data_IF_770105267980
#
_entry.id   IF_770105267980
#
_cell.length_a   1.000
_cell.length_b   1.000
_cell.length_c   1.000
_cell.angle_alpha   90.00
_cell.angle_beta   90.00
_cell.angle_gamma   90.00
#
_symmetry.space_group_name_H-M   'P 1'
#
loop_
_entity.id
_entity.type
_entity.pdbx_description
1 polymer ?
#
# COMPACT_ATOMS: atom_id res chain seq x y z
N UNK A 1 42.00 27.86 16.42
CA UNK A 1 40.52 27.68 17.07
C UNK A 1 39.52 27.67 15.84
N UNK A 2 39.24 28.92 15.11
CA UNK A 2 37.87 29.13 14.65
C UNK A 2 38.08 28.45 13.35
N UNK A 3 38.92 28.48 12.48
CA UNK A 3 38.72 26.99 11.12
C UNK A 3 38.35 25.73 11.29
N UNK A 4 38.82 25.41 12.70
CA UNK A 4 38.26 23.96 12.83
C UNK A 4 37.09 23.85 13.51
N UNK A 5 36.56 24.84 14.23
CA UNK A 5 35.28 24.56 14.69
C UNK A 5 34.33 24.85 13.14
N UNK A 6 34.74 25.87 12.51
CA UNK A 6 33.85 25.71 11.36
C UNK A 6 33.93 24.52 10.16
N UNK A 7 34.90 23.49 10.51
CA UNK A 7 34.74 22.38 9.55
C UNK A 7 34.19 21.11 10.49
N UNK A 8 34.02 21.26 11.72
CA UNK A 8 33.37 20.01 12.49
C UNK A 8 31.86 21.04 12.41
N UNK A 9 31.67 22.30 12.55
CA UNK A 9 30.17 22.56 12.59
C UNK A 9 29.38 21.94 10.95
N UNK A 10 30.17 22.14 9.65
CA UNK A 10 29.94 21.54 8.43
C UNK A 10 29.77 20.24 8.26
N UNK A 11 30.65 19.27 8.84
CA UNK A 11 30.60 18.14 9.34
C UNK A 11 29.21 17.55 9.92
N UNK A 12 29.21 18.09 11.03
CA UNK A 12 27.95 18.36 11.93
C UNK A 12 26.41 18.50 11.01
N UNK A 13 26.57 19.50 9.86
CA UNK A 13 25.33 19.64 9.17
C UNK A 13 25.38 18.83 8.26
N UNK A 14 26.03 18.05 7.71
CA UNK A 14 26.07 17.52 6.78
C UNK A 14 25.68 16.01 7.20
N UNK A 15 25.91 15.22 8.76
CA UNK A 15 25.72 14.45 9.47
C UNK A 15 24.32 14.44 9.09
N UNK A 16 24.40 15.51 10.08
CA UNK A 16 22.27 15.94 9.62
C UNK A 16 21.53 15.66 8.72
N UNK A 17 22.27 16.32 7.57
CA UNK A 17 21.19 15.91 6.24
C UNK A 17 21.22 14.58 5.66
N UNK A 18 22.40 13.68 6.36
CA UNK A 18 22.77 12.41 5.80
C UNK A 18 21.91 11.53 7.29
N UNK A 19 21.14 12.11 8.28
CA UNK A 19 20.28 11.10 9.07
C UNK A 19 18.95 11.10 8.14
N UNK A 20 18.07 9.90 7.89
CA UNK A 20 17.11 9.62 7.40
C UNK A 20 15.99 10.25 8.11
N UNK A 21 15.67 11.28 7.33
CA UNK A 21 13.85 11.89 8.38
C UNK A 21 13.20 10.52 7.98
N UNK A 22 12.75 10.15 8.54
CA UNK A 22 11.25 9.04 8.97
C UNK A 22 10.38 10.30 9.15
N UNK A 23 9.91 10.51 8.06
CA UNK A 23 8.18 11.23 8.05
C UNK A 23 7.54 10.04 8.07
N UNK A 24 7.40 9.89 9.65
CA UNK A 24 6.28 9.08 10.18
C UNK A 24 4.72 10.08 9.48
N UNK A 25 3.71 9.24 8.52
CA UNK A 25 2.68 9.59 8.61
C UNK A 25 1.92 9.37 9.99
N UNK A 26 1.03 10.29 10.85
CA UNK A 26 0.43 10.04 11.80
C UNK A 26 0.10 8.41 11.89
N UNK A 27 -0.18 7.85 13.12
CA UNK A 27 -0.08 6.42 13.84
C UNK A 27 -1.29 6.34 13.36
N UNK A 28 -2.88 6.44 12.48
CA UNK A 28 -4.19 6.28 12.44
C UNK A 28 -4.25 4.58 11.97
N UNK A 29 -3.17 3.98 11.90
CA UNK A 29 -2.62 2.83 11.16
C UNK A 29 -3.96 1.68 11.21
N UNK A 30 -4.07 0.47 9.94
CA UNK A 30 -5.08 -0.52 10.37
C UNK A 30 -4.03 -1.66 11.50
N UNK A 31 -5.26 -2.00 12.27
CA UNK A 31 -5.02 -3.34 13.22
C UNK A 31 -5.68 -4.38 12.77
N UNK A 32 -5.40 -5.44 12.27
CA UNK A 32 -5.89 -6.99 12.16
C UNK A 32 -6.73 -7.35 13.17
N UNK A 33 -7.77 -7.69 14.01
CA UNK A 33 -7.98 -7.87 15.07
C UNK A 33 -9.73 -8.26 14.99
N UNK A 34 -10.41 -7.88 13.90
CA UNK A 34 -11.81 -8.64 13.51
C UNK A 34 -12.93 -7.55 14.25
N UNK A 35 -12.45 -6.57 14.76
CA UNK A 35 -13.18 -5.22 15.21
C UNK A 35 -13.36 -4.07 14.17
N UNK A 36 -12.64 -4.23 13.28
CA UNK A 36 -12.81 -3.28 12.18
C UNK A 36 -13.58 -1.91 12.54
N UNK A 37 -13.28 -0.88 13.72
CA UNK A 37 -13.78 -0.08 13.87
C UNK A 37 -12.42 1.17 13.27
N UNK A 38 -11.36 0.96 12.78
CA UNK A 38 -10.15 1.70 12.36
C UNK A 38 -10.64 1.49 11.00
N UNK A 39 -11.32 1.05 10.14
CA UNK A 39 -11.96 1.39 8.81
C UNK A 39 -13.10 2.37 8.66
N UNK A 40 -13.69 2.73 9.80
CA UNK A 40 -14.68 3.58 9.81
C UNK A 40 -14.54 4.82 8.51
N UNK A 41 -13.58 5.84 9.27
CA UNK A 41 -13.02 6.70 8.27
C UNK A 41 -12.38 6.49 7.25
N UNK A 42 -12.18 5.34 6.54
CA UNK A 42 -11.41 4.65 5.25
C UNK A 42 -12.38 4.92 3.94
N UNK A 43 -12.08 5.25 2.68
CA UNK A 43 -13.00 5.80 1.78
C UNK A 43 -13.49 4.38 1.04
N UNK A 44 -14.94 4.66 1.01
CA UNK A 44 -15.67 3.04 0.41
C UNK A 44 -15.60 2.68 -1.30
N UNK A 45 -15.36 1.86 -1.43
CA UNK A 45 -15.39 1.47 -3.20
C UNK A 45 -16.73 0.39 -3.32
N UNK A 46 -17.77 0.80 -3.72
CA UNK A 46 -18.99 0.13 -3.98
C UNK A 46 -18.49 -0.88 -4.84
N UNK A 47 -18.68 -2.27 -4.34
CA UNK A 47 -18.45 -3.66 -5.47
C UNK A 47 -19.61 -4.22 -5.87
N UNK A 48 -19.91 -4.17 -7.20
CA UNK A 48 -21.45 -4.45 -7.55
C UNK A 48 -21.46 -5.05 -9.22
N UNK A 49 -22.51 -5.58 -9.47
CA UNK A 49 -22.89 -5.62 -11.39
C UNK A 49 -23.75 -4.86 -11.37
N UNK A 50 -23.73 -4.13 -12.75
CA UNK A 50 -25.30 -3.28 -12.79
C UNK A 50 -26.27 -4.16 -12.71
N UNK A 51 -25.94 -6.00 -12.79
CA UNK A 51 -27.90 -6.57 -13.18
C UNK A 51 -28.24 -7.00 -11.74
N UNK A 52 -27.37 -6.94 -10.55
CA UNK A 52 -28.02 -6.88 -9.45
C UNK A 52 -28.74 -6.37 -8.59
N UNK A 53 -29.57 -6.58 -7.73
CA UNK A 53 -30.31 -5.65 -7.19
C UNK A 53 -29.09 -4.76 -6.40
N UNK A 54 -29.57 -3.46 -6.30
CA UNK A 54 -28.63 -2.15 -5.55
C UNK A 54 -28.35 -2.70 -4.06
N UNK A 55 -29.08 -3.56 -3.65
CA UNK A 55 -29.19 -3.48 -2.28
C UNK A 55 -28.31 -5.14 -2.04
N UNK A 56 -28.02 -5.40 -3.14
CA UNK A 56 -26.84 -6.94 -2.56
C UNK A 56 -25.15 -6.23 -2.99
N UNK A 57 -24.96 -5.24 -2.45
CA UNK A 57 -23.64 -4.22 -3.03
C UNK A 57 -22.88 -4.76 -1.54
N UNK A 58 -21.73 -5.05 -2.26
CA UNK A 58 -20.71 -5.05 -0.97
C UNK A 58 -19.59 -3.99 -1.14
N UNK A 59 -19.29 -3.74 0.28
CA UNK A 59 -18.10 -2.66 0.34
C UNK A 59 -16.54 -3.11 0.29
N UNK A 60 -15.82 -2.49 -0.39
CA UNK A 60 -14.18 -2.85 -0.17
C UNK A 60 -14.16 -1.15 0.40
N UNK A 61 -13.29 -0.95 1.10
CA UNK A 61 -12.38 -0.13 1.94
C UNK A 61 -10.86 -0.90 1.71
N UNK A 62 -9.58 0.22 1.12
CA UNK A 62 -8.52 0.48 1.46
C UNK A 62 -7.45 1.42 1.96
N UNK A 63 -6.46 0.59 2.56
CA UNK A 63 -5.19 1.35 2.90
C UNK A 63 -4.19 1.01 3.06
N UNK A 64 -3.14 2.23 2.78
CA UNK A 64 -1.61 1.43 2.24
C UNK A 64 -0.64 1.94 3.09
N UNK A 65 0.47 1.42 3.83
CA UNK A 65 1.35 1.72 4.76
C UNK A 65 2.78 1.63 3.30
N UNK A 66 3.93 1.61 4.04
CA UNK A 66 5.26 1.09 3.47
C UNK A 66 5.31 0.07 3.11
N UNK A 67 4.72 -0.85 3.61
CA UNK A 67 5.28 -2.80 4.00
C UNK A 67 3.98 -3.17 3.23
N UNK A 68 2.51 -2.74 3.35
CA UNK A 68 1.27 -3.48 3.04
C UNK A 68 0.39 -3.01 2.54
N UNK A 69 -0.31 -3.43 1.49
CA UNK A 69 -1.91 -2.59 1.26
C UNK A 69 -2.62 -3.45 2.27
N UNK A 70 -3.87 -2.97 3.37
CA UNK A 70 -4.56 -3.52 3.90
C UNK A 70 -5.92 -3.08 2.84
N UNK A 71 -6.72 -4.57 2.88
CA UNK A 71 -8.14 -4.23 2.84
C UNK A 71 -8.81 -4.43 3.63
N UNK A 72 -10.36 -4.27 3.61
CA UNK A 72 -11.62 -4.52 3.90
C UNK A 72 -12.71 -4.83 3.24
N UNK A 73 -13.30 -6.01 3.58
CA UNK A 73 -14.55 -6.66 2.34
C UNK A 73 -15.70 -6.35 3.86
N UNK A 74 -17.34 -6.13 3.37
CA UNK A 74 -18.41 -6.35 3.62
C UNK A 74 -19.47 -6.86 2.51
N UNK A 75 -19.41 -8.01 3.12
CA UNK A 75 -19.86 -8.68 2.14
C UNK A 75 -21.20 -8.65 1.72
N UNK A 76 -22.44 -8.50 0.64
CA UNK A 76 -24.05 -7.85 0.95
C UNK A 76 -24.28 -7.26 1.66
N UNK A 77 -24.41 -5.92 1.55
CA UNK A 77 -24.92 -5.37 2.92
C UNK A 77 -26.38 -5.10 2.96
N UNK A 78 -27.11 -5.84 2.33
CA UNK A 78 -28.38 -6.60 2.78
C UNK A 78 -28.34 -7.72 2.18
N UNK A 79 -29.35 -9.23 2.58
CA UNK A 79 -29.62 -10.41 2.44
C UNK A 79 -28.70 -10.91 3.66
N UNK A 80 -27.87 -12.49 2.86
CA UNK A 80 -26.95 -12.85 3.77
C UNK A 80 -26.09 -13.79 2.79
N UNK A 81 -24.70 -13.19 2.80
CA UNK A 81 -23.94 -13.63 1.56
C UNK A 81 -22.62 -14.04 2.42
N UNK A 82 -21.62 -15.08 2.44
CA UNK A 82 -20.28 -15.38 2.65
C UNK A 82 -19.37 -15.00 1.81
N UNK A 83 -18.40 -14.99 2.61
CA UNK A 83 -17.26 -14.51 2.12
C UNK A 83 -16.74 -15.98 1.48
N UNK A 84 -15.73 -16.38 0.24
CA UNK A 84 -15.88 -17.95 -0.29
C UNK A 84 -14.20 -17.66 -0.92
N UNK A 85 -13.95 -18.56 -1.84
CA UNK A 85 -12.54 -18.32 -1.97
C UNK A 85 -12.43 -17.66 -3.88
N UNK A 86 -12.19 -16.09 -3.66
CA UNK A 86 -12.60 -14.96 -4.25
C UNK A 86 -11.29 -14.98 -5.26
N UNK A 87 -11.43 -14.38 -6.72
CA UNK A 87 -9.72 -14.34 -7.16
C UNK A 87 -10.21 -12.49 -6.96
N UNK A 88 -8.23 -11.83 -6.50
CA UNK A 88 -8.17 -10.70 -6.55
C UNK A 88 -7.60 -10.80 -8.12
N UNK A 89 -7.71 -9.94 -9.03
CA UNK A 89 -7.29 -9.98 -10.05
C UNK A 89 -6.21 -8.19 -9.88
N UNK A 90 -4.92 -8.47 -10.47
CA UNK A 90 -4.57 -6.70 -10.63
C UNK A 90 -3.81 -6.53 -12.19
N UNK A 91 -4.07 -5.38 -12.10
CA UNK A 91 -3.06 -4.78 -13.63
C UNK A 91 -2.00 -3.74 -13.13
N UNK A 92 -1.05 -3.46 -14.20
CA UNK A 92 -0.01 -2.72 -13.51
C UNK A 92 -0.14 -1.13 -14.71
N UNK A 93 -0.19 -0.31 -14.49
CA UNK A 93 0.35 1.16 -15.45
C UNK A 93 -1.08 0.95 -16.68
N UNK A 94 -2.01 1.01 -16.19
CA UNK A 94 -3.16 1.07 -16.65
C UNK A 94 -3.56 -0.16 -18.31
N UNK A 95 -2.47 -1.50 -17.39
CA UNK A 95 -2.21 -2.51 -18.48
C UNK A 95 -3.93 -2.79 -18.74
N UNK A 96 -4.44 -3.50 -19.71
CA UNK A 96 -5.49 -4.09 -20.22
C UNK A 96 -5.68 -5.80 -19.84
N UNK A 97 -4.46 -5.98 -19.51
CA UNK A 97 -4.24 -7.51 -19.53
C UNK A 97 -3.87 -7.27 -17.59
N UNK A 98 -4.58 -8.70 -17.45
CA UNK A 98 -4.17 -9.06 -15.89
C UNK A 98 -2.86 -9.51 -15.77
N UNK A 99 -2.46 -8.80 -14.58
CA UNK A 99 -0.65 -9.66 -14.55
C UNK A 99 -0.30 -10.44 -13.57
N UNK A 100 -1.07 -10.26 -12.52
CA UNK A 100 -1.09 -10.95 -10.99
C UNK A 100 -2.65 -11.20 -10.57
N UNK A 101 -1.92 -12.83 -10.18
CA UNK A 101 -3.91 -13.03 -9.52
C UNK A 101 -3.46 -13.46 -7.80
N UNK A 102 -4.21 -13.44 -6.96
CA UNK A 102 -4.23 -13.36 -6.01
C UNK A 102 -5.79 -14.57 -5.23
N UNK A 103 -5.81 -14.99 -4.32
CA UNK A 103 -7.10 -15.75 -4.03
C UNK A 103 -6.98 -15.09 -2.09
N UNK A 104 -8.12 -14.86 -2.00
CA UNK A 104 -8.75 -14.96 -0.80
C UNK A 104 -9.30 -15.93 -0.45
N UNK A 105 -9.02 -16.34 0.49
CA UNK A 105 -9.33 -17.56 1.53
C UNK A 105 -9.71 -17.76 2.44
N UNK A 106 -10.63 -17.74 3.07
CA UNK A 106 -11.60 -18.22 4.25
C UNK A 106 -10.93 -19.45 4.93
N UNK A 107 -10.62 -19.61 6.39
CA UNK A 107 -9.90 -20.87 6.51
C UNK A 107 -10.68 -21.60 6.71
N UNK A 108 -10.95 -23.36 6.46
CA UNK A 108 -11.73 -24.02 6.67
C UNK A 108 -11.41 -25.39 7.05
N UNK A 109 -10.76 -26.02 8.51
CA UNK A 109 -12.32 -25.43 9.57
C UNK A 109 -11.74 -24.45 10.30
N UNK A 110 -10.47 -23.90 10.34
CA UNK A 110 -9.93 -22.86 10.97
C UNK A 110 -11.16 -21.44 10.98
N UNK A 111 -12.17 -21.60 11.97
CA UNK A 111 -12.84 -20.38 12.14
C UNK A 111 -12.52 -18.98 12.05
N UNK A 112 -12.44 -17.60 11.58
CA UNK A 112 -12.23 -16.09 11.90
C UNK A 112 -10.38 -15.97 11.19
N UNK A 113 -10.41 -16.63 9.99
CA UNK A 113 -8.92 -16.43 9.65
C UNK A 113 -9.22 -16.18 7.98
N UNK A 114 -8.47 -15.33 7.35
CA UNK A 114 -8.31 -15.13 6.32
C UNK A 114 -7.19 -15.92 5.64
N UNK A 115 -6.61 -16.14 4.67
CA UNK A 115 -5.38 -16.31 4.49
C UNK A 115 -5.36 -15.75 2.61
N UNK A 116 -4.42 -15.22 2.30
CA UNK A 116 -4.25 -14.63 0.60
C UNK A 116 -3.04 -15.61 -0.31
N UNK A 117 -3.86 -16.22 -0.70
CA UNK A 117 -2.25 -17.19 -1.79
C UNK A 117 -2.24 -16.28 -3.34
N UNK A 118 -0.99 -16.94 -3.22
CA UNK A 118 -0.04 -15.88 -4.61
C UNK A 118 -0.79 -17.29 -5.75
N UNK A 119 -1.66 -16.98 -6.51
CA UNK A 119 -2.01 -18.21 -7.32
C UNK A 119 -1.22 -17.59 -8.24
N UNK A 120 -0.33 -17.01 -8.92
CA UNK A 120 1.07 -17.53 -10.06
C UNK A 120 2.20 -18.14 -9.18
N UNK A 121 2.23 -17.84 -8.02
CA UNK A 121 3.40 -18.51 -7.28
C UNK A 121 3.07 -20.15 -7.25
N UNK A 122 2.14 -20.56 -7.56
CA UNK A 122 1.22 -21.81 -6.87
C UNK A 122 0.73 -22.23 -5.97
N UNK A 123 0.25 -21.24 -5.14
CA UNK A 123 -0.93 -21.12 -4.33
C UNK A 123 -0.08 -21.01 -3.07
N UNK A 124 1.53 -20.00 -2.91
CA UNK A 124 2.16 -19.76 -1.51
C UNK A 124 1.35 -18.81 -0.94
N UNK A 125 1.42 -19.11 0.45
CA UNK A 125 0.68 -17.87 1.47
C UNK A 125 1.45 -16.76 1.43
N UNK A 126 1.05 -16.11 1.18
CA UNK A 126 1.59 -14.45 1.31
C UNK A 126 1.01 -13.55 2.71
N UNK A 127 -0.18 -13.87 3.03
CA UNK A 127 -0.80 -13.45 4.22
C UNK A 127 -1.59 -14.70 5.41
N UNK A 128 -1.09 -14.37 6.77
CA UNK A 128 -2.74 -15.39 7.05
C UNK A 128 -2.90 -14.49 7.94
N UNK A 129 -2.50 -13.72 8.23
CA UNK A 129 -2.70 -12.43 9.84
C UNK A 129 -4.44 -12.11 9.43
N UNK A 130 -5.15 -12.14 8.25
CA UNK A 130 -6.44 -11.43 7.98
C UNK A 130 -7.32 -12.44 8.83
N UNK A 131 -8.82 -11.85 9.11
CA UNK A 131 -9.97 -11.78 10.04
C UNK A 131 -10.90 -11.88 9.70
N UNK A 132 -12.08 -12.56 9.85
CA UNK A 132 -13.20 -12.67 9.20
C UNK A 132 -14.25 -12.87 10.16
N UNK A 133 -15.37 -12.24 10.22
CA UNK A 133 -16.35 -12.00 11.36
C UNK A 133 -18.08 -12.18 10.53
N UNK A 134 -18.95 -12.94 11.21
CA UNK A 134 -19.96 -12.73 10.58
C UNK A 134 -20.52 -11.98 11.19
N UNK A 135 -21.17 -10.47 10.58
CA UNK A 135 -21.83 -9.61 11.08
C UNK A 135 -23.42 -9.32 10.37
N UNK A 136 -24.15 -8.34 11.56
CA UNK A 136 -25.59 -8.09 10.87
C UNK A 136 -25.45 -7.37 10.10
N UNK A 137 -26.45 -7.19 9.06
CA UNK A 137 -27.15 -6.45 8.45
C UNK A 137 -28.53 -6.02 9.05
N UNK A 138 -28.72 -4.42 7.88
CA UNK A 138 -30.13 -3.89 8.31
C UNK A 138 -31.34 -4.87 8.50
N UNK A 139 -30.93 -6.07 7.75
CA UNK A 139 -32.69 -6.26 7.33
C UNK A 139 -33.03 -8.32 8.07
N UNK A 140 -31.97 -8.08 8.89
CA UNK A 140 -31.66 -9.02 10.15
C UNK A 140 -31.07 -10.54 9.45
N UNK A 141 -30.68 -10.03 8.65
CA UNK A 141 -29.65 -11.48 7.90
C UNK A 141 -28.64 -10.99 8.42
N UNK A 142 -27.36 -11.84 7.74
CA UNK A 142 -26.15 -11.63 8.68
C UNK A 142 -25.04 -11.95 7.05
N UNK A 143 -23.97 -11.06 6.80
CA UNK A 143 -23.09 -11.39 5.97
C UNK A 143 -21.89 -11.04 6.64
N UNK A 144 -21.06 -11.79 5.99
CA UNK A 144 -19.48 -11.62 6.60
C UNK A 144 -18.44 -10.42 6.05
N UNK A 145 -18.02 -9.84 7.22
CA UNK A 145 -16.65 -9.30 7.02
C UNK A 145 -15.24 -9.53 7.34
N UNK A 146 -14.61 -9.23 6.24
CA UNK A 146 -12.75 -9.47 6.52
C UNK A 146 -12.07 -8.82 6.62
N UNK A 147 -10.96 -8.16 6.96
CA UNK A 147 -10.25 -7.64 6.86
C UNK A 147 -8.72 -8.34 6.52
N UNK A 148 -7.75 -8.13 5.98
CA UNK A 148 -6.31 -8.44 5.94
C UNK A 148 -5.35 -7.86 4.93
N UNK A 149 -4.21 -8.21 4.79
CA UNK A 149 -3.34 -7.37 4.73
C UNK A 149 -2.29 -8.23 3.57
N UNK A 150 -1.93 -7.51 2.35
CA UNK A 150 -1.11 -7.99 0.80
C UNK A 150 0.03 -7.47 1.22
N UNK A 151 1.16 -7.74 1.18
CA UNK A 151 2.73 -7.28 0.82
C UNK A 151 2.48 -6.56 -0.43
N UNK A 152 3.34 -5.24 -0.22
CA UNK A 152 3.56 -4.44 -1.63
C UNK A 152 4.55 -5.13 -2.61
N UNK A 153 5.20 -6.09 -1.89
CA UNK A 153 5.96 -6.73 -2.82
C UNK A 153 5.30 -7.44 -3.67
N UNK A 154 3.80 -7.93 -3.40
CA UNK A 154 3.41 -8.80 -4.60
C UNK A 154 2.63 -7.86 -5.84
N UNK A 155 3.18 -6.16 -5.64
CA UNK A 155 2.51 -5.56 -6.67
C UNK A 155 3.67 -5.21 -7.57
N UNK A 156 4.63 -5.51 -7.24
CA UNK A 156 5.78 -5.12 -8.47
C UNK A 156 6.62 -6.12 -9.14
N UNK A 157 6.61 -5.58 -10.61
CA UNK A 157 7.09 -6.13 -11.55
C UNK A 157 8.30 -6.92 -11.37
N UNK A 158 8.81 -7.51 -11.68
CA UNK A 158 10.43 -7.93 -11.40
C UNK A 158 11.22 -6.52 -12.48
N UNK A 159 12.14 -6.13 -11.47
CA UNK A 159 12.82 -5.19 -12.29
C UNK A 159 12.38 -3.88 -12.66
N UNK A 160 11.14 -3.64 -12.00
CA UNK A 160 10.52 -1.97 -11.60
C UNK A 160 11.18 -1.52 -11.51
N UNK A 161 11.20 -0.01 -11.85
CA UNK A 161 11.97 1.11 -11.36
C UNK A 161 10.90 2.14 -11.47
N UNK A 162 11.02 2.71 -10.17
CA UNK A 162 10.14 4.04 -10.07
C UNK A 162 8.52 3.04 -8.85
N UNK A 163 7.64 4.21 -9.56
CA UNK A 163 5.81 4.08 -9.38
C UNK A 163 5.06 3.26 -10.31
N UNK A 164 4.49 2.34 -9.68
CA UNK A 164 3.74 1.24 -10.17
C UNK A 164 2.33 1.76 -9.73
N UNK A 165 1.27 1.83 -10.86
CA UNK A 165 -0.27 2.51 -10.41
C UNK A 165 -0.96 0.90 -10.67
N UNK A 166 -1.55 0.66 -9.58
CA UNK A 166 -1.98 -1.05 -9.89
C UNK A 166 -3.50 -0.75 -9.84
N UNK A 167 -4.18 -1.41 -10.46
CA UNK A 167 -5.86 -1.82 -10.10
C UNK A 167 -6.22 -2.85 -9.44
N UNK A 168 -6.80 -3.30 -8.87
CA UNK A 168 -7.37 -4.08 -8.21
C UNK A 168 -8.63 -4.80 -8.03
N UNK A 169 -8.50 -5.89 -9.01
CA UNK A 169 -10.24 -6.04 -9.04
C UNK A 169 -10.46 -7.60 -8.46
N UNK A 170 -11.94 -7.36 -7.76
CA UNK A 170 -12.50 -9.10 -7.40
C UNK A 170 -13.55 -9.01 -8.61
N UNK A 171 -13.22 -10.03 -9.58
CA UNK A 171 -14.53 -10.16 -10.65
C UNK A 171 -15.53 -10.77 -9.82
N UNK A 172 -15.89 -11.17 -9.02
CA UNK A 172 -16.74 -12.27 -8.53
C UNK A 172 -17.44 -11.14 -7.80
N UNK A 173 -17.24 -10.15 -7.14
CA UNK A 173 -18.17 -8.94 -6.22
C UNK A 173 -18.35 -7.80 -6.87
N UNK A 174 -18.14 -8.07 -8.74
CA UNK A 174 -18.31 -6.50 -9.40
C UNK A 174 -17.59 -6.08 -10.87
N UNK A 175 -17.89 -5.17 -11.38
CA UNK A 175 -17.05 -4.64 -12.03
C UNK A 175 -16.39 -3.29 -11.68
N UNK A 176 -16.24 -2.85 -10.93
CA UNK A 176 -15.69 -1.78 -10.18
C UNK A 176 -13.58 -2.18 -9.83
N UNK A 177 -13.04 -1.07 -9.64
CA UNK A 177 -11.60 -1.59 -8.93
C UNK A 177 -11.49 -0.61 -7.91
N UNK A 178 -10.59 -0.90 -7.17
CA UNK A 178 -9.56 0.02 -6.24
C UNK A 178 -8.39 0.46 -7.06
N UNK A 179 -7.46 1.00 -6.30
CA UNK A 179 -6.34 1.80 -7.68
C UNK A 179 -5.43 2.86 -6.51
N UNK A 180 -4.23 1.95 -6.12
CA UNK A 180 -3.49 2.49 -5.11
C UNK A 180 -1.83 2.55 -6.59
N UNK A 181 -0.97 3.16 -5.43
CA UNK A 181 0.02 3.29 -6.23
C UNK A 181 1.09 2.54 -4.99
N UNK A 182 2.17 1.69 -6.03
CA UNK A 182 3.40 1.11 -5.38
C UNK A 182 4.75 1.28 -6.05
N UNK A 183 5.63 1.90 -5.08
CA UNK A 183 7.12 2.39 -5.56
C UNK A 183 8.38 2.01 -4.71
N UNK A 184 9.60 2.27 -5.30
CA UNK A 184 10.44 2.49 -4.53
C UNK A 184 10.80 4.04 -4.58
N UNK A 185 10.79 4.63 -3.40
CA UNK A 185 11.10 5.78 -3.16
C UNK A 185 12.59 6.04 -3.90
N UNK A 186 13.58 5.36 -3.77
CA UNK A 186 15.41 4.99 -3.44
C UNK A 186 15.60 5.97 -4.31
N UNK A 187 15.17 5.75 -6.05
CA UNK A 187 15.63 6.38 -7.43
C UNK A 187 15.47 7.89 -6.77
N UNK A 188 14.45 8.59 -6.42
CA UNK A 188 14.06 10.24 -5.79
C UNK A 188 15.56 9.98 -4.69
N UNK A 189 15.32 9.32 -4.11
CA UNK A 189 16.67 10.26 -2.98
C UNK A 189 18.10 10.05 -3.82
N UNK A 190 17.95 9.17 -4.13
CA UNK A 190 19.35 9.34 -4.92
C UNK A 190 19.76 10.59 -6.24
N UNK A 191 18.56 11.02 -6.87
CA UNK A 191 18.50 12.13 -7.54
C UNK A 191 18.59 13.18 -6.45
N UNK A 192 18.23 13.24 -5.50
CA UNK A 192 18.12 14.28 -4.46
C UNK A 192 19.56 14.49 -3.64
N UNK A 193 20.31 13.38 -3.51
CA UNK A 193 21.86 13.37 -3.18
C UNK A 193 22.14 13.89 -4.19
N UNK A 194 22.40 13.29 -5.15
CA UNK A 194 23.07 14.02 -6.37
C UNK A 194 23.42 15.41 -6.82
N UNK A 195 21.77 15.62 -6.75
CA UNK A 195 21.77 17.39 -6.87
C UNK A 195 21.96 18.48 -5.60
N UNK A 196 22.11 17.94 -4.57
CA UNK A 196 22.77 18.20 -3.17
C UNK A 196 24.21 18.42 -3.52
N UNK A 197 24.75 17.25 -4.14
CA UNK A 197 26.23 17.29 -3.88
C UNK A 197 26.50 18.37 -5.43
N UNK A 198 25.67 18.05 -6.47
CA UNK A 198 26.51 19.14 -7.55
C UNK A 198 26.03 20.64 -7.29
N UNK A 199 24.87 20.95 -6.28
CA UNK A 199 25.18 22.84 -5.75
C UNK A 199 25.76 22.72 -4.84
N UNK A 200 26.38 21.88 -3.96
CA UNK A 200 27.93 21.80 -3.00
C UNK A 200 29.09 22.04 -3.71
N UNK A 201 29.09 21.18 -4.68
CA UNK A 201 30.39 21.77 -5.51
C UNK A 201 30.18 22.71 -6.71
N UNK A 202 29.67 23.18 -7.11
CA UNK A 202 29.61 24.93 -7.99
C UNK A 202 29.85 25.79 -6.57
N UNK A 203 29.10 25.40 -5.09
CA UNK A 203 29.50 26.90 -4.16
C UNK A 203 30.76 27.18 -3.94
N UNK A 204 31.45 25.60 -3.72
CA UNK A 204 32.68 25.29 -3.56
C UNK A 204 33.84 26.12 -4.21
N UNK A 205 33.48 25.91 -5.76
CA UNK A 205 34.14 26.27 -6.38
C UNK A 205 34.35 28.01 -6.96
N UNK A 206 32.82 28.36 -7.24
CA UNK A 206 32.48 29.75 -6.73
C UNK A 206 33.39 30.48 -5.81
N UNK A 207 33.51 30.08 -4.60
CA UNK A 207 34.08 30.61 -3.27
C UNK A 207 35.63 30.38 -3.75
N UNK A 208 35.94 29.35 -3.72
CA UNK A 208 37.41 29.38 -4.29
C UNK A 208 38.12 30.51 -5.51
N UNK A 209 37.37 30.64 -6.48
CA UNK A 209 37.65 31.48 -7.14
C UNK A 209 37.42 32.88 -6.95
N UNK A 210 36.75 33.17 -6.24
CA UNK A 210 36.39 34.37 -5.44
C UNK A 210 37.60 34.73 -4.88
N UNK A 211 37.83 34.06 -4.14
CA UNK A 211 39.03 34.26 -3.17
C UNK A 211 40.60 34.26 -3.85
N UNK A 212 40.78 33.51 -4.74
CA UNK A 212 41.92 34.27 -5.94
C UNK A 212 41.89 35.15 -6.61
N UNK A 213 40.84 35.39 -6.84
CA UNK A 213 40.83 37.05 -8.00
C UNK A 213 40.66 38.13 -6.83
N UNK A 214 41.01 37.89 -5.15
CA UNK A 214 41.11 38.65 -4.16
C UNK A 214 42.24 38.77 -3.31
N UNK A 215 43.55 38.12 -4.52
CA UNK A 215 44.96 38.35 -3.76
C UNK A 215 45.46 38.91 -5.27
#
# INVERSE_FOLDING_TARGET
MKRILKRFFSLFIAALILLPLSVNAASNGITLDGYFDDWEDKPITYLRYPSVTPEQVHQLREYTDNNYLYLYIKMGTRGGQGLSYYVIECSFNDSNTVQKHLQIAPDRPQTGRVTIFDMDGGYTAVSTDGYIVRGNNSDGKTSDQAEFKIPLSEFRTQGAVGIENVKLRIPDLGDRYAAFQVGSTGPYFSVLICSIIAISGVFMIKRRNNLRAAI
#
